data_IF_924025889513
#
_entry.id   IF_924025889513
#
_cell.length_a   1.000
_cell.length_b   1.000
_cell.length_c   1.000
_cell.angle_alpha   90.00
_cell.angle_beta   90.00
_cell.angle_gamma   90.00
#
_symmetry.space_group_name_H-M   'P 1'
#
loop_
_entity.id
_entity.type
_entity.pdbx_description
1 polymer ?
#
# COMPACT_ATOMS: atom_id res chain seq x y z
N UNK A 1 28.43 54.70 -50.25
CA UNK A 1 29.75 54.53 -49.80
C UNK A 1 29.90 53.50 -49.16
N UNK A 2 30.43 51.56 -49.45
CA UNK A 2 31.45 52.07 -49.90
C UNK A 2 32.73 52.05 -48.72
N UNK A 3 32.63 51.02 -47.53
CA UNK A 3 34.33 50.44 -47.17
C UNK A 3 34.06 48.98 -46.43
N UNK A 4 34.82 47.99 -46.99
CA UNK A 4 35.25 46.57 -46.11
C UNK A 4 36.74 47.08 -44.93
N UNK A 5 36.71 46.51 -44.36
CA UNK A 5 38.33 45.38 -44.20
C UNK A 5 38.93 46.33 -42.95
N UNK A 6 39.77 45.46 -42.29
CA UNK A 6 40.21 44.28 -41.79
C UNK A 6 40.79 43.75 -40.49
N UNK A 7 41.18 42.49 -40.51
CA UNK A 7 42.11 42.09 -39.45
C UNK A 7 43.19 42.92 -38.77
N UNK A 8 43.68 42.66 -38.03
CA UNK A 8 45.08 42.12 -37.24
C UNK A 8 45.07 41.87 -35.98
N UNK A 9 45.89 40.46 -35.53
CA UNK A 9 45.71 40.20 -34.09
C UNK A 9 47.17 40.25 -33.68
N UNK A 10 47.39 40.39 -32.40
CA UNK A 10 48.60 40.16 -31.61
C UNK A 10 48.17 39.77 -30.30
N UNK A 11 48.14 38.85 -30.02
CA UNK A 11 48.36 37.93 -28.31
C UNK A 11 49.21 38.97 -27.51
N UNK A 12 49.32 38.91 -26.25
CA UNK A 12 50.02 39.12 -24.66
C UNK A 12 49.35 38.55 -23.72
N UNK A 13 50.13 37.31 -23.32
CA UNK A 13 49.81 36.30 -21.90
C UNK A 13 50.53 37.36 -21.07
N UNK A 14 49.33 37.19 -19.65
CA UNK A 14 49.20 38.17 -18.76
C UNK A 14 49.04 36.97 -17.80
N UNK A 15 49.79 36.27 -17.09
CA UNK A 15 49.78 35.52 -15.74
C UNK A 15 49.14 36.30 -14.74
N UNK A 16 47.95 35.75 -13.97
CA UNK A 16 47.67 36.00 -12.93
C UNK A 16 47.57 34.85 -12.23
N UNK A 17 48.66 35.01 -11.21
CA UNK A 17 48.79 34.17 -9.78
C UNK A 17 47.53 34.68 -9.15
N UNK A 18 46.37 33.61 -8.97
CA UNK A 18 45.42 34.02 -8.05
C UNK A 18 45.98 32.76 -7.33
N UNK A 19 46.46 33.16 -5.98
CA UNK A 19 46.43 32.09 -4.74
C UNK A 19 45.30 31.29 -4.73
N UNK A 20 45.81 30.09 -4.46
CA UNK A 20 44.78 29.25 -3.12
C UNK A 20 45.00 29.70 -2.28
N UNK A 21 43.79 30.09 -1.99
CA UNK A 21 43.09 30.27 -0.61
C UNK A 21 42.24 29.38 -0.15
N UNK A 22 42.46 27.52 0.65
CA UNK A 22 42.26 27.13 0.71
C UNK A 22 41.50 27.31 2.37
N UNK A 23 40.75 28.12 2.20
CA UNK A 23 39.78 28.28 3.63
C UNK A 23 38.98 27.28 3.92
N UNK A 24 39.03 26.43 4.68
CA UNK A 24 37.95 25.45 5.04
C UNK A 24 36.92 25.98 5.94
N UNK A 25 35.47 26.44 5.30
CA UNK A 25 34.34 26.67 5.88
C UNK A 25 33.44 25.24 5.71
N UNK A 26 33.71 24.50 6.45
CA UNK A 26 32.30 23.11 6.83
C UNK A 26 31.45 23.74 7.60
N UNK A 27 30.56 24.65 6.83
CA UNK A 27 30.12 24.88 7.68
C UNK A 27 28.39 25.21 6.29
N UNK A 28 28.66 25.08 5.30
CA UNK A 28 27.80 24.63 3.98
C UNK A 28 26.02 24.81 4.95
N UNK A 29 25.56 25.87 4.33
CA UNK A 29 24.17 26.04 5.09
C UNK A 29 23.31 24.58 3.81
N UNK A 30 22.50 23.71 5.02
CA UNK A 30 21.78 22.44 4.33
C UNK A 30 20.69 23.24 3.40
N UNK A 31 20.98 22.43 2.04
CA UNK A 31 20.43 22.71 0.76
C UNK A 31 19.20 21.82 0.78
N UNK A 32 17.99 22.80 1.04
CA UNK A 32 16.30 22.19 0.78
C UNK A 32 15.67 22.17 -0.17
N UNK A 33 15.88 23.01 -1.09
CA UNK A 33 15.43 23.34 -2.15
C UNK A 33 14.01 23.64 -1.74
N UNK A 34 13.20 23.56 -2.56
CA UNK A 34 11.82 24.14 -2.35
C UNK A 34 11.23 23.54 -1.18
N UNK A 35 11.48 22.34 -0.54
CA UNK A 35 10.75 21.57 -0.09
C UNK A 35 10.22 22.46 1.46
N UNK A 36 9.28 22.08 1.88
CA UNK A 36 8.82 22.46 3.76
C UNK A 36 9.69 22.10 4.52
N UNK A 37 10.94 22.13 5.65
CA UNK A 37 11.63 22.11 6.36
C UNK A 37 10.64 22.02 8.02
N UNK A 38 9.85 22.31 7.80
CA UNK A 38 8.73 22.15 9.16
C UNK A 38 7.23 21.53 8.67
N UNK A 39 6.76 21.15 9.59
CA UNK A 39 5.70 20.55 10.21
C UNK A 39 4.40 21.19 9.61
N UNK A 40 3.67 21.01 8.37
CA UNK A 40 2.02 21.99 8.30
C UNK A 40 1.23 21.65 9.64
N UNK A 41 1.17 22.05 10.31
CA UNK A 41 0.09 21.31 11.49
C UNK A 41 -1.45 22.00 11.08
N UNK A 42 -2.24 20.81 11.40
CA UNK A 42 -3.91 21.25 11.11
C UNK A 42 -4.26 21.22 10.03
N UNK A 43 -3.53 20.91 8.71
CA UNK A 43 -3.41 20.64 7.50
C UNK A 43 -4.05 19.49 6.94
N UNK A 44 -3.99 18.14 8.09
CA UNK A 44 -4.42 17.03 7.49
C UNK A 44 -5.26 16.46 8.48
N UNK A 45 -6.38 15.71 8.52
CA UNK A 45 -7.58 14.96 8.55
C UNK A 45 -7.86 15.57 9.99
N UNK A 46 -8.36 16.77 10.15
CA UNK A 46 -9.34 17.30 11.56
C UNK A 46 -10.25 17.59 10.94
N UNK A 47 -11.11 16.99 9.42
CA UNK A 47 -12.47 18.16 8.93
C UNK A 47 -13.27 16.63 8.65
N UNK A 48 -14.77 16.97 8.74
CA UNK A 48 -15.47 15.75 8.31
C UNK A 48 -15.24 15.58 6.69
N UNK A 49 -15.10 14.14 6.38
CA UNK A 49 -15.29 14.04 4.79
C UNK A 49 -15.31 12.58 4.26
N UNK A 50 -16.32 12.81 3.88
CA UNK A 50 -17.08 10.79 3.51
C UNK A 50 -16.12 10.18 2.52
N UNK A 51 -15.37 10.73 2.03
CA UNK A 51 -14.29 10.52 0.66
C UNK A 51 -13.00 9.59 1.97
N UNK A 52 -12.55 10.38 2.66
CA UNK A 52 -11.53 9.45 3.75
C UNK A 52 -12.03 8.97 4.41
N UNK A 53 -13.34 8.84 4.84
CA UNK A 53 -14.17 7.59 5.77
C UNK A 53 -14.21 6.73 5.10
N UNK A 54 -14.77 6.40 3.78
CA UNK A 54 -14.69 5.44 2.95
C UNK A 54 -13.07 4.71 2.94
N UNK A 55 -12.45 5.51 2.50
CA UNK A 55 -10.50 5.45 2.28
C UNK A 55 -10.23 4.58 3.94
N UNK A 56 -10.66 4.52 4.99
CA UNK A 56 -10.25 4.96 6.16
C UNK A 56 -11.26 3.64 7.03
N UNK A 57 -12.37 3.42 6.43
CA UNK A 57 -12.84 2.29 6.77
C UNK A 57 -12.43 0.64 6.26
N UNK A 58 -12.10 1.28 4.63
CA UNK A 58 -11.46 0.11 3.68
C UNK A 58 -10.24 -0.41 4.31
N UNK A 59 -9.34 0.45 4.78
CA UNK A 59 -8.19 0.29 5.50
C UNK A 59 -8.58 -0.63 7.16
N UNK A 60 -9.41 -0.10 7.29
CA UNK A 60 -9.64 -1.10 8.72
C UNK A 60 -10.00 -2.34 8.41
N UNK A 61 -10.58 -2.30 7.48
CA UNK A 61 -10.97 -3.74 7.12
C UNK A 61 -9.79 -4.54 6.44
N UNK A 62 -8.95 -4.02 5.86
CA UNK A 62 -7.69 -4.53 5.31
C UNK A 62 -6.58 -4.77 6.79
N UNK A 63 -6.91 -4.44 7.71
CA UNK A 63 -6.24 -4.63 8.94
C UNK A 63 -6.38 -6.05 9.36
N UNK A 64 -8.33 -6.50 8.93
CA UNK A 64 -8.55 -7.69 9.35
C UNK A 64 -9.07 -8.89 8.43
N UNK A 65 -8.24 -8.58 7.71
CA UNK A 65 -8.48 -9.73 5.99
C UNK A 65 -7.51 -10.54 6.46
N UNK A 66 -8.20 -11.90 6.21
CA UNK A 66 -7.20 -13.37 6.21
C UNK A 66 -5.87 -13.38 4.99
N UNK A 67 -4.98 -13.15 4.94
CA UNK A 67 -4.15 -14.10 4.37
C UNK A 67 -3.94 -15.41 3.59
N UNK A 68 -3.80 -15.85 2.33
CA UNK A 68 -4.23 -16.84 2.02
C UNK A 68 -3.10 -17.97 2.64
N UNK A 69 -2.01 -17.98 2.84
CA UNK A 69 -1.00 -19.03 3.71
C UNK A 69 -1.48 -19.33 4.53
N UNK A 70 -2.35 -18.69 5.60
CA UNK A 70 -3.08 -18.87 7.11
C UNK A 70 -4.22 -20.22 6.54
N UNK A 71 -4.88 -19.99 5.60
CA UNK A 71 -5.71 -20.80 5.16
C UNK A 71 -4.79 -22.15 4.41
N UNK A 72 -4.07 -22.00 3.63
CA UNK A 72 -3.02 -22.77 3.05
C UNK A 72 -1.95 -22.62 2.78
N UNK A 73 -0.76 -23.03 3.40
CA UNK A 73 0.34 -22.68 3.69
C UNK A 73 1.52 -22.68 1.45
N UNK A 74 0.69 -23.37 1.12
CA UNK A 74 0.84 -23.41 -0.56
C UNK A 74 0.59 -21.56 -1.32
N UNK A 75 -0.17 -21.15 -0.34
CA UNK A 75 -0.72 -19.59 -1.22
C UNK A 75 0.00 -18.60 -0.55
N UNK A 76 1.31 -18.54 -1.52
CA UNK A 76 2.32 -17.91 -0.61
C UNK A 76 2.06 -16.62 -1.86
N UNK A 77 2.36 -17.10 -3.26
CA UNK A 77 2.29 -15.39 -4.23
C UNK A 77 1.23 -14.62 -3.87
N UNK A 78 1.51 -13.25 -3.57
CA UNK A 78 0.28 -12.32 -3.48
C UNK A 78 0.12 -12.37 -5.40
N UNK A 79 -1.29 -12.18 -5.41
CA UNK A 79 -1.79 -11.83 -6.86
C UNK A 79 -2.89 -10.46 -6.82
N UNK A 80 -2.12 -9.52 -6.25
CA UNK A 80 -2.69 -8.39 -5.66
C UNK A 80 -4.10 -8.46 -4.73
N UNK A 81 -4.79 -7.43 -4.82
CA UNK A 81 -5.32 -7.27 -3.57
C UNK A 81 -5.53 -5.44 -3.23
N UNK A 82 -5.99 -5.39 -1.77
CA UNK A 82 -5.94 -3.36 -1.15
C UNK A 82 -7.22 -3.24 -1.20
N UNK A 83 -7.45 -1.97 -1.09
CA UNK A 83 -8.44 -1.26 -1.16
C UNK A 83 -9.61 -1.70 -2.56
N UNK A 84 -10.46 -2.05 -2.37
CA UNK A 84 -11.84 -2.28 -3.10
C UNK A 84 -12.73 -1.26 -3.33
N UNK A 85 -13.18 -0.30 -2.38
CA UNK A 85 -13.55 0.71 -2.41
C UNK A 85 -12.76 2.32 -2.08
N UNK A 86 -12.92 2.98 -2.09
CA UNK A 86 -12.31 4.17 -2.32
C UNK A 86 -12.97 5.47 -2.40
N UNK A 87 -12.86 6.63 -2.68
CA UNK A 87 -13.43 7.99 -2.83
C UNK A 87 -14.49 8.34 -3.88
N UNK A 88 -13.98 7.21 -5.36
CA UNK A 88 -14.67 7.16 -6.79
C UNK A 88 -15.21 5.92 -6.18
N UNK A 89 -15.50 5.43 -5.55
CA UNK A 89 -16.18 4.20 -5.90
C UNK A 89 -15.52 2.97 -5.50
N UNK A 90 -16.18 2.21 -6.41
CA UNK A 90 -15.47 0.84 -6.42
C UNK A 90 -14.80 0.37 -7.61
N UNK A 91 -13.46 0.05 -7.20
CA UNK A 91 -12.42 0.70 -8.05
C UNK A 91 -11.63 0.00 -8.23
N UNK A 92 -11.77 -1.46 -8.17
CA UNK A 92 -10.76 -2.64 -8.38
C UNK A 92 -11.21 -3.77 -9.12
N UNK A 93 -10.73 -4.71 -9.84
CA UNK A 93 -11.15 -5.33 -11.06
C UNK A 93 -11.16 -7.19 -10.12
N UNK A 94 -11.07 -6.84 -8.58
CA UNK A 94 -10.89 -8.36 -8.31
C UNK A 94 -12.90 -9.18 -7.92
N UNK A 95 -13.54 -7.99 -7.98
CA UNK A 95 -14.98 -8.46 -8.74
C UNK A 95 -15.34 -8.58 -9.95
N UNK A 96 -15.96 -9.62 -10.23
CA UNK A 96 -16.78 -9.86 -11.60
C UNK A 96 -17.97 -8.40 -12.24
N UNK A 97 -17.31 -8.32 -13.41
CA UNK A 97 -17.73 -7.90 -13.96
C UNK A 97 -19.77 -7.73 -13.59
N UNK A 98 -20.70 -8.99 -13.62
CA UNK A 98 -21.79 -9.20 -12.59
C UNK A 98 -21.66 -8.63 -11.47
N UNK A 99 -21.19 -8.74 -10.69
CA UNK A 99 -21.13 -8.92 -9.38
C UNK A 99 -21.27 -7.32 -9.17
N UNK A 100 -19.68 -6.50 -10.28
CA UNK A 100 -20.27 -5.07 -9.91
C UNK A 100 -21.27 -4.05 -10.63
N UNK A 101 -21.93 -4.93 -11.40
CA UNK A 101 -23.07 -3.95 -11.73
C UNK A 101 -23.91 -4.35 -10.54
N UNK A 102 -24.31 -5.72 -10.02
CA UNK A 102 -25.09 -5.83 -8.75
C UNK A 102 -25.18 -4.94 -7.88
N UNK A 103 -23.89 -4.53 -7.29
CA UNK A 103 -23.29 -4.03 -6.75
C UNK A 103 -23.61 -2.59 -6.57
N UNK A 104 -24.36 -1.80 -7.92
CA UNK A 104 -24.21 -0.49 -8.46
C UNK A 104 -25.63 0.13 -7.36
N UNK A 105 -26.90 -0.52 -7.27
CA UNK A 105 -27.62 -0.06 -6.46
C UNK A 105 -27.38 0.11 -4.81
N UNK A 106 -26.41 -0.19 -4.40
CA UNK A 106 -25.85 -0.68 -2.78
C UNK A 106 -24.93 0.82 -2.39
N UNK A 107 -25.40 1.52 -1.05
CA UNK A 107 -24.19 2.15 -0.77
C UNK A 107 -23.39 1.32 0.21
N UNK A 108 -22.20 1.31 -0.92
CA UNK A 108 -20.84 0.78 0.39
C UNK A 108 -20.44 1.77 0.97
N UNK A 109 -19.98 1.24 2.15
CA UNK A 109 -19.09 2.15 2.80
C UNK A 109 -17.20 2.30 2.82
N UNK A 110 -17.28 0.90 2.58
CA UNK A 110 -15.26 0.30 2.22
C UNK A 110 -15.37 -0.94 1.89
N UNK A 111 -14.29 -1.33 1.76
CA UNK A 111 -13.49 -2.96 1.14
C UNK A 111 -12.48 -2.67 0.93
N UNK A 112 -11.97 -4.21 1.19
CA UNK A 112 -10.92 -4.77 0.99
C UNK A 112 -10.60 -6.13 0.37
N UNK A 113 -9.62 -6.38 -0.48
CA UNK A 113 -9.38 -7.78 -0.83
C UNK A 113 -7.87 -8.09 -0.35
N UNK A 114 -7.99 -9.38 -0.94
CA UNK A 114 -6.41 -10.42 -0.28
C UNK A 114 -6.64 -11.44 -1.42
N UNK A 115 -5.73 -11.35 -2.43
CA UNK A 115 -5.10 -12.12 -3.34
C UNK A 115 -4.27 -13.31 -3.69
N UNK A 116 -4.22 -14.40 -3.18
CA UNK A 116 -3.28 -15.24 -3.63
C UNK A 116 -3.00 -16.51 -4.48
N UNK A 117 -2.37 -16.86 -4.81
CA UNK A 117 -2.16 -18.47 -5.60
C UNK A 117 -0.67 -18.77 -5.09
N UNK A 118 -0.68 -20.23 -6.01
CA UNK A 118 0.44 -21.23 -5.26
C UNK A 118 1.77 -20.72 -6.51
N UNK A 119 1.84 -19.43 -6.93
CA UNK A 119 3.06 -19.03 -7.49
C UNK A 119 2.46 -17.55 -8.15
N UNK A 120 3.50 -16.22 -8.57
CA UNK A 120 3.02 -15.24 -8.83
C UNK A 120 2.23 -15.30 -9.72
N UNK A 121 1.78 -14.41 -10.65
CA UNK A 121 0.63 -14.20 -11.64
C UNK A 121 1.46 -14.22 -12.69
N UNK A 122 0.84 -15.07 -13.71
CA UNK A 122 1.85 -15.24 -15.27
C UNK A 122 0.36 -15.37 -16.44
N UNK A 123 0.75 -14.88 -17.43
CA UNK A 123 -0.11 -14.74 -18.42
C UNK A 123 -0.86 -15.67 -19.14
N UNK A 124 -0.24 -16.54 -18.98
CA UNK A 124 -0.50 -18.27 -19.59
C UNK A 124 -1.44 -18.76 -18.31
N UNK A 125 -1.75 -18.08 -17.21
CA UNK A 125 -2.50 -18.49 -16.02
C UNK A 125 -2.02 -19.86 -15.02
N UNK A 126 -0.96 -19.73 -15.42
CA UNK A 126 -0.60 -21.57 -15.44
C UNK A 126 -0.68 -21.72 -13.28
N UNK A 127 -1.48 -20.96 -12.74
CA UNK A 127 -2.03 -20.81 -11.60
C UNK A 127 -3.43 -22.40 -11.56
N UNK A 128 -2.72 -23.18 -10.36
CA UNK A 128 -3.95 -24.14 -10.02
C UNK A 128 -4.39 -24.75 -8.72
N UNK A 129 -4.38 -23.13 -8.02
CA UNK A 129 -4.27 -22.52 -6.59
C UNK A 129 -4.51 -21.26 -6.60
N UNK A 130 -5.62 -21.13 -6.24
CA UNK A 130 -5.83 -19.55 -5.86
C UNK A 130 -6.85 -19.44 -5.07
N UNK A 131 -6.45 -18.36 -4.17
CA UNK A 131 -7.87 -17.77 -3.13
C UNK A 131 -7.83 -16.25 -2.88
N UNK A 132 -9.23 -15.90 -3.41
CA UNK A 132 -9.53 -14.33 -3.43
C UNK A 132 -10.18 -14.26 -1.73
N UNK A 133 -10.24 -13.48 -1.10
CA UNK A 133 -10.87 -12.97 -0.02
C UNK A 133 -11.04 -11.61 -0.12
N UNK A 134 -12.54 -11.01 -0.01
CA UNK A 134 -12.75 -9.96 -0.08
C UNK A 134 -14.03 -9.39 0.96
N UNK A 135 -13.88 -8.37 1.75
CA UNK A 135 -15.01 -8.33 2.74
C UNK A 135 -15.74 -6.47 2.51
N UNK A 136 -16.98 -6.65 2.10
CA UNK A 136 -17.10 -5.28 1.86
C UNK A 136 -18.56 -4.70 2.87
N UNK A 137 -18.47 -3.40 3.28
CA UNK A 137 -19.13 -2.81 4.32
C UNK A 137 -20.31 -2.35 3.78
N UNK A 138 -21.45 -2.41 4.50
CA UNK A 138 -22.49 -1.97 4.10
C UNK A 138 -23.45 -1.19 5.59
N UNK A 139 -24.18 -0.21 5.33
CA UNK A 139 -25.32 0.48 6.08
C UNK A 139 -25.73 -0.33 7.34
N UNK A 140 -26.33 -1.38 7.42
CA UNK A 140 -26.73 -2.67 7.92
C UNK A 140 -26.84 -4.05 7.40
N UNK A 141 -27.14 -4.32 8.39
CA UNK A 141 -27.32 -6.14 8.03
C UNK A 141 -28.52 -6.36 6.85
N UNK A 142 -29.36 -5.83 7.10
CA UNK A 142 -29.99 -5.81 5.77
C UNK A 142 -29.80 -5.66 4.32
N UNK A 143 -29.10 -4.92 4.17
CA UNK A 143 -28.43 -4.56 3.16
C UNK A 143 -27.27 -5.44 2.52
N UNK A 144 -26.60 -5.27 3.56
CA UNK A 144 -25.35 -6.69 3.50
C UNK A 144 -26.02 -8.03 2.78
N UNK A 145 -27.02 -8.47 3.46
CA UNK A 145 -27.77 -9.60 3.15
C UNK A 145 -28.76 -9.45 1.57
N UNK A 146 -28.96 -8.51 1.13
CA UNK A 146 -29.86 -8.09 -0.09
C UNK A 146 -27.87 -8.17 -1.40
N UNK A 147 -27.32 -7.65 -0.47
CA UNK A 147 -26.23 -6.82 -1.82
C UNK A 147 -25.36 -8.39 -1.57
N UNK A 148 -25.20 -8.97 -0.76
CA UNK A 148 -24.48 -10.80 -0.95
C UNK A 148 -25.52 -11.18 -1.66
N UNK A 149 -26.68 -11.93 -1.87
CA UNK A 149 -27.71 -12.41 -2.35
C UNK A 149 -27.74 -12.07 -4.14
N UNK A 150 -27.42 -10.64 -4.25
CA UNK A 150 -27.41 -10.06 -5.55
C UNK A 150 -26.16 -10.10 -6.21
N UNK A 151 -25.15 -9.92 -5.57
CA UNK A 151 -23.67 -10.81 -5.64
C UNK A 151 -23.50 -12.02 -6.44
N UNK A 152 -23.99 -12.92 -5.72
CA UNK A 152 -24.20 -14.36 -6.07
C UNK A 152 -24.66 -14.68 -7.23
N UNK A 153 -26.56 -14.01 -7.25
CA UNK A 153 -27.27 -14.59 -8.18
C UNK A 153 -26.63 -13.93 -9.60
N UNK A 154 -25.79 -13.02 -9.47
CA UNK A 154 -25.34 -12.26 -11.01
C UNK A 154 -24.34 -13.31 -11.54
N UNK A 155 -23.35 -13.82 -10.23
CA UNK A 155 -22.36 -14.49 -10.75
C UNK A 155 -22.79 -16.01 -10.95
N UNK A 156 -23.98 -16.30 -10.48
CA UNK A 156 -24.53 -17.53 -10.64
C UNK A 156 -25.07 -17.54 -12.07
N UNK A 157 -25.77 -16.44 -12.41
CA UNK A 157 -26.41 -16.75 -13.87
C UNK A 157 -25.46 -16.39 -15.35
N UNK A 158 -23.93 -16.09 -14.82
CA UNK A 158 -23.23 -16.44 -15.26
C UNK A 158 -22.82 -17.58 -16.43
N UNK A 159 -23.24 -18.97 -15.78
CA UNK A 159 -23.34 -19.73 -16.45
C UNK A 159 -24.53 -21.09 -16.01
N UNK A 160 -24.87 -21.22 -16.93
CA UNK A 160 -26.30 -22.38 -17.32
C UNK A 160 -26.25 -24.02 -16.14
N UNK A 161 -24.66 -24.04 -16.17
CA UNK A 161 -24.36 -25.50 -15.54
C UNK A 161 -23.63 -25.09 -13.79
N UNK A 162 -23.74 -23.74 -13.29
CA UNK A 162 -24.05 -23.66 -11.82
C UNK A 162 -24.85 -24.11 -11.09
N UNK A 163 -24.57 -24.86 -10.21
CA UNK A 163 -25.18 -25.79 -9.13
C UNK A 163 -24.98 -24.78 -7.78
N UNK A 164 -26.45 -24.80 -7.21
CA UNK A 164 -26.48 -23.83 -5.76
C UNK A 164 -25.80 -24.92 -4.45
N UNK A 165 -24.43 -24.98 -3.74
CA UNK A 165 -24.29 -26.20 -2.90
C UNK A 165 -24.22 -25.42 -1.23
N UNK A 166 -24.27 -25.99 -0.46
CA UNK A 166 -24.65 -25.93 0.92
C UNK A 166 -22.96 -26.39 1.55
N UNK A 167 -22.82 -25.04 2.77
CA UNK A 167 -21.46 -25.35 3.46
C UNK A 167 -21.87 -25.74 4.75
N UNK A 168 -22.00 -26.62 5.39
CA UNK A 168 -22.72 -27.16 6.75
C UNK A 168 -22.44 -26.61 7.70
N UNK A 169 -20.98 -25.71 8.06
CA UNK A 169 -20.37 -25.15 9.09
C UNK A 169 -21.16 -23.16 8.74
N UNK A 170 -21.19 -23.14 7.75
CA UNK A 170 -22.11 -21.41 7.67
C UNK A 170 -23.42 -22.21 6.61
N UNK A 171 -24.50 -22.38 7.45
CA UNK A 171 -25.59 -22.74 6.47
C UNK A 171 -26.36 -21.37 5.90
N UNK A 172 -26.09 -19.88 6.50
CA UNK A 172 -26.21 -18.87 5.74
C UNK A 172 -25.39 -18.63 4.47
N UNK A 173 -24.46 -19.33 4.18
CA UNK A 173 -23.47 -18.69 3.42
C UNK A 173 -24.44 -19.14 2.03
N UNK A 174 -24.37 -18.39 0.87
CA UNK A 174 -24.72 -18.74 -0.21
C UNK A 174 -23.75 -18.70 -1.12
N UNK A 175 -23.60 -20.30 -1.56
CA UNK A 175 -22.54 -20.36 -2.28
C UNK A 175 -23.01 -21.25 -4.00
N UNK A 176 -22.34 -21.16 -4.78
CA UNK A 176 -22.28 -22.09 -5.84
C UNK A 176 -21.11 -22.74 -6.42
N UNK A 177 -21.14 -23.78 -7.30
CA UNK A 177 -20.20 -24.43 -7.86
C UNK A 177 -20.68 -25.25 -9.37
N UNK A 178 -19.76 -24.99 -10.18
CA UNK A 178 -20.14 -25.66 -11.39
C UNK A 178 -19.40 -26.91 -11.07
N UNK A 179 -20.36 -28.18 -11.49
CA UNK A 179 -19.53 -29.37 -11.80
C UNK A 179 -18.38 -29.69 -12.79
N UNK A 180 -17.59 -30.26 -12.12
CA UNK A 180 -16.49 -30.41 -13.22
C UNK A 180 -15.42 -29.17 -13.28
N UNK A 181 -16.00 -28.19 -12.77
CA UNK A 181 -14.78 -26.98 -12.71
C UNK A 181 -14.07 -26.92 -11.23
N UNK A 182 -12.91 -26.41 -11.54
CA UNK A 182 -12.26 -26.82 -9.98
C UNK A 182 -11.94 -25.09 -8.96
N UNK A 183 -13.38 -24.43 -9.61
CA UNK A 183 -13.78 -23.28 -8.38
C UNK A 183 -14.91 -23.07 -7.48
N UNK A 184 -14.79 -22.67 -6.72
CA UNK A 184 -16.49 -22.53 -5.88
C UNK A 184 -16.17 -21.22 -5.74
N UNK A 185 -17.49 -20.16 -5.63
CA UNK A 185 -18.05 -18.85 -5.14
C UNK A 185 -18.74 -19.13 -4.01
N UNK A 186 -18.31 -17.78 -3.05
CA UNK A 186 -19.35 -18.73 -1.33
C UNK A 186 -19.55 -16.71 -1.04
N UNK A 187 -20.62 -16.63 -0.60
CA UNK A 187 -20.79 -14.92 -0.05
C UNK A 187 -21.58 -15.33 1.35
N UNK A 188 -21.28 -14.48 2.48
CA UNK A 188 -21.58 -15.27 3.74
C UNK A 188 -21.58 -13.37 4.21
N UNK A 189 -22.72 -12.81 4.53
CA UNK A 189 -23.40 -12.00 5.25
C UNK A 189 -22.72 -12.39 6.81
N UNK A 190 -22.27 -11.13 7.79
CA UNK A 190 -21.97 -11.22 9.05
C UNK A 190 -22.11 -10.18 9.68
N UNK A 191 -22.80 -9.78 10.35
CA UNK A 191 -23.48 -8.13 10.75
C UNK A 191 -23.33 -7.35 9.47
N UNK A 192 -23.20 -6.36 9.42
CA UNK A 192 -23.52 -5.21 8.32
C UNK A 192 -21.95 -5.51 6.72
N UNK A 193 -21.12 -6.65 6.87
CA UNK A 193 -20.24 -6.97 6.37
C UNK A 193 -20.76 -7.99 5.25
N UNK A 194 -20.70 -7.88 4.29
CA UNK A 194 -20.25 -8.96 3.76
C UNK A 194 -18.98 -9.73 3.11
N UNK A 195 -18.76 -11.06 3.52
CA UNK A 195 -16.80 -12.21 3.11
C UNK A 195 -17.44 -12.51 1.94
N UNK A 196 -16.95 -12.14 1.14
CA UNK A 196 -16.92 -13.07 -0.39
C UNK A 196 -15.38 -13.81 -0.62
N UNK A 197 -15.55 -15.38 -0.42
CA UNK A 197 -14.39 -16.44 -0.87
C UNK A 197 -14.85 -16.45 -2.07
N UNK A 198 -13.63 -16.56 -3.26
CA UNK A 198 -13.74 -17.18 -4.05
C UNK A 198 -11.94 -17.99 -4.53
N UNK A 199 -12.27 -19.83 -4.67
CA UNK A 199 -11.17 -20.46 -4.37
C UNK A 199 -11.47 -21.14 -5.69
N UNK A 200 -9.71 -21.50 -5.81
CA UNK A 200 -10.05 -22.58 -7.33
C UNK A 200 -8.88 -23.75 -6.57
N UNK A 201 -9.17 -24.95 -7.02
CA UNK A 201 -7.80 -25.89 -6.92
C UNK A 201 -7.32 -26.66 -7.77
N UNK A 202 -6.15 -27.80 -7.81
CA UNK A 202 -5.83 -27.89 -9.49
C UNK A 202 -6.96 -28.91 -10.16
N UNK A 203 -7.58 -29.94 -9.26
CA UNK A 203 -9.18 -30.54 -9.50
C UNK A 203 -10.31 -30.29 -9.25
N UNK A 204 -11.55 -30.31 -9.96
CA UNK A 204 -12.70 -30.34 -9.55
C UNK A 204 -13.03 -30.96 -8.37
N UNK A 205 -12.64 -31.32 -7.37
CA UNK A 205 -13.17 -31.77 -5.91
C UNK A 205 -13.86 -30.60 -5.23
N UNK A 206 -14.99 -30.77 -5.15
CA UNK A 206 -15.76 -30.27 -4.29
C UNK A 206 -15.80 -30.06 -2.71
N UNK A 207 -15.56 -31.02 -2.32
CA UNK A 207 -15.35 -31.85 -1.33
C UNK A 207 -13.72 -30.78 -0.44
N UNK A 208 -12.69 -30.65 -1.03
CA UNK A 208 -11.66 -30.10 -1.09
C UNK A 208 -12.23 -28.60 -1.20
N UNK A 209 -12.90 -27.86 -2.21
CA UNK A 209 -12.90 -26.67 -2.04
C UNK A 209 -14.27 -26.32 -1.30
N UNK A 210 -14.91 -27.03 -0.65
CA UNK A 210 -15.98 -26.64 0.45
C UNK A 210 -15.00 -26.48 1.38
N UNK A 211 -14.25 -27.73 2.01
CA UNK A 211 -13.07 -27.37 2.84
C UNK A 211 -12.91 -26.02 3.31
N UNK A 212 -11.60 -25.73 1.53
CA UNK A 212 -10.66 -24.51 2.09
C UNK A 212 -11.97 -23.21 2.17
N UNK A 213 -12.96 -23.20 1.40
CA UNK A 213 -13.63 -22.13 1.62
C UNK A 213 -14.25 -22.01 3.12
N UNK A 214 -15.08 -23.29 3.75
CA UNK A 214 -15.00 -23.01 5.31
C UNK A 214 -14.34 -23.01 5.95
N UNK A 215 -12.90 -23.23 5.79
CA UNK A 215 -12.05 -22.95 6.86
C UNK A 215 -11.43 -20.97 6.31
N UNK A 216 -11.33 -20.89 5.22
CA UNK A 216 -11.43 -19.46 5.00
C UNK A 216 -12.16 -18.42 5.98
N UNK A 217 -13.48 -18.95 5.63
CA UNK A 217 -14.53 -18.20 6.27
C UNK A 217 -14.55 -18.01 7.72
N UNK A 218 -14.14 -19.50 8.96
CA UNK A 218 -14.21 -19.50 9.61
C UNK A 218 -12.67 -18.65 10.21
N UNK A 219 -11.50 -18.06 9.56
CA UNK A 219 -10.31 -17.42 9.74
C UNK A 219 -11.27 -16.10 9.51
N UNK A 220 -11.80 -15.77 8.74
CA UNK A 220 -12.49 -14.51 8.46
C UNK A 220 -12.95 -13.99 9.71
N UNK A 221 -13.91 -14.72 9.94
CA UNK A 221 -15.30 -14.39 10.91
C UNK A 221 -14.45 -14.14 12.08
N UNK A 222 -13.65 -15.48 13.08
CA UNK A 222 -12.59 -14.96 14.02
C UNK A 222 -11.87 -13.32 14.02
N UNK A 223 -11.29 -12.94 12.70
CA UNK A 223 -10.52 -11.54 12.76
C UNK A 223 -11.72 -10.15 12.81
N UNK A 224 -12.70 -10.92 12.54
CA UNK A 224 -13.63 -9.68 12.05
C UNK A 224 -14.57 -10.03 13.53
N UNK A 225 -14.35 -10.60 14.88
CA UNK A 225 -15.18 -10.89 15.93
C UNK A 225 -15.26 -9.44 16.78
N UNK A 226 -14.38 -9.15 17.03
CA UNK A 226 -14.09 -7.30 17.78
C UNK A 226 -13.92 -6.42 16.66
N UNK A 227 -14.19 -6.34 15.56
CA UNK A 227 -14.51 -5.58 14.16
C UNK A 227 -15.93 -4.79 14.75
N UNK A 228 -16.10 -4.03 14.78
CA UNK A 228 -17.10 -2.80 14.58
C UNK A 228 -17.51 -1.98 13.02
N UNK A 229 -17.98 -2.38 12.40
CA UNK A 229 -18.16 -1.64 11.10
C UNK A 229 -18.63 -0.10 11.21
N UNK A 230 -18.03 1.31 10.84
CA UNK A 230 -18.37 2.39 11.14
C UNK A 230 -20.01 2.74 10.60
N UNK A 231 -20.49 3.52 11.54
CA UNK A 231 -21.62 3.81 10.71
C UNK A 231 -22.04 4.60 10.08
N UNK A 232 -22.85 4.73 9.00
CA UNK A 232 -22.76 5.56 8.18
C UNK A 232 -22.42 6.93 8.41
N UNK A 233 -23.32 7.72 9.43
CA UNK A 233 -23.11 8.58 10.58
C UNK A 233 -21.67 9.31 10.59
N UNK A 234 -21.74 8.53 11.34
CA UNK A 234 -19.77 8.47 12.08
C UNK A 234 -18.72 8.64 10.31
N UNK A 235 -19.32 8.05 9.40
CA UNK A 235 -18.34 7.55 8.33
C UNK A 235 -17.06 8.78 7.99
N UNK A 236 -18.28 9.99 8.31
CA UNK A 236 -17.23 11.41 7.73
C UNK A 236 -16.37 11.43 8.27
N UNK A 237 -16.65 11.40 9.74
CA UNK A 237 -15.83 11.90 11.06
C UNK A 237 -14.61 10.49 11.00
N UNK A 238 -14.48 9.55 10.69
CA UNK A 238 -13.45 8.37 10.57
C UNK A 238 -12.35 9.32 10.03
N UNK A 239 -11.37 9.31 10.55
CA UNK A 239 -9.83 9.51 10.51
C UNK A 239 -8.86 8.26 9.86
N UNK A 240 -8.37 8.77 8.59
CA UNK A 240 -7.46 7.92 7.50
C UNK A 240 -5.93 8.07 8.27
N UNK A 241 -5.82 8.93 9.02
CA UNK A 241 -4.38 9.19 10.20
C UNK A 241 -4.73 9.96 11.60
N UNK A 242 -5.14 9.07 12.34
CA UNK A 242 -5.62 9.41 13.58
C UNK A 242 -4.47 9.75 14.53
N UNK A 243 -3.16 8.86 13.94
CA UNK A 243 -2.07 9.26 15.20
C UNK A 243 -0.94 10.33 14.42
N UNK A 244 -1.23 11.07 13.23
CA UNK A 244 -1.08 12.03 12.48
C UNK A 244 0.73 11.89 11.35
N UNK A 245 0.77 10.93 10.94
CA UNK A 245 2.07 10.06 10.96
C UNK A 245 1.82 10.88 9.08
N UNK A 246 0.87 11.41 8.30
CA UNK A 246 1.20 11.64 7.01
C UNK A 246 1.70 13.02 6.90
N UNK A 247 1.26 13.96 7.77
CA UNK A 247 1.79 15.00 8.32
C UNK A 247 3.66 14.96 8.06
N UNK A 248 3.86 14.13 8.80
CA UNK A 248 5.30 13.64 9.15
C UNK A 248 6.45 13.35 8.22
N UNK A 249 5.78 13.58 6.82
CA UNK A 249 6.07 13.41 6.04
C UNK A 249 6.46 15.09 5.17
N UNK A 250 7.30 14.73 4.60
CA UNK A 250 7.48 16.20 3.39
C UNK A 250 6.34 16.42 2.49
N UNK A 251 5.58 17.59 2.71
CA UNK A 251 4.81 18.06 1.90
C UNK A 251 5.12 18.22 0.59
N UNK A 252 4.51 17.40 -0.83
CA UNK A 252 5.22 17.72 -1.67
C UNK A 252 4.21 17.79 -3.06
N UNK A 253 2.43 17.41 -2.58
CA UNK A 253 1.55 17.51 -3.18
C UNK A 253 0.33 17.94 -2.35
N UNK A 254 -0.97 18.19 -3.05
CA UNK A 254 -2.29 17.77 -2.08
C UNK A 254 -2.57 16.65 -1.29
N UNK A 255 -3.58 16.83 -0.49
CA UNK A 255 -3.79 16.02 0.69
C UNK A 255 -4.77 14.85 0.21
N UNK A 256 -5.19 14.97 -1.10
CA UNK A 256 -6.44 13.72 -1.64
C UNK A 256 -6.12 12.46 -1.45
N UNK A 257 -6.92 11.79 -0.39
CA UNK A 257 -7.05 10.38 0.13
C UNK A 257 -7.03 9.49 -1.34
N UNK A 258 -5.92 8.96 -1.42
CA UNK A 258 -5.42 7.86 -2.20
C UNK A 258 -4.74 6.58 -1.83
N UNK A 259 -5.57 5.59 -2.14
CA UNK A 259 -4.88 4.10 -1.57
C UNK A 259 -3.76 3.43 -1.88
N UNK A 260 -3.21 4.28 -3.10
CA UNK A 260 -1.72 3.95 -3.45
C UNK A 260 -1.00 4.88 -3.06
N UNK A 261 -1.31 6.52 -3.05
CA UNK A 261 -0.46 7.73 -3.01
C UNK A 261 -0.36 8.22 -1.81
N UNK A 262 -1.55 8.36 -1.20
CA UNK A 262 -2.01 9.25 0.40
C UNK A 262 -2.55 8.42 1.14
N UNK A 263 -2.36 7.70 2.31
CA UNK A 263 -2.61 6.55 3.10
C UNK A 263 -2.23 6.03 4.10
N UNK A 264 -2.60 5.53 5.29
CA UNK A 264 -1.71 5.13 6.30
C UNK A 264 -2.17 3.39 6.54
N UNK A 265 -1.36 2.63 6.59
CA UNK A 265 -1.72 1.13 6.52
C UNK A 265 -1.35 0.43 7.97
N UNK A 266 -2.06 -0.37 8.45
CA UNK A 266 -1.40 -1.51 9.55
C UNK A 266 -0.47 -2.28 8.29
N UNK A 267 0.11 -2.88 9.35
CA UNK A 267 1.41 -3.96 8.47
C UNK A 267 0.31 -4.86 7.32
N UNK A 268 -0.56 -5.25 8.15
CA UNK A 268 -1.42 -6.30 7.40
C UNK A 268 -2.18 -6.21 6.17
N UNK A 269 -3.00 -4.79 6.66
CA UNK A 269 -3.54 -4.50 4.96
C UNK A 269 -1.76 -4.33 4.13
N UNK A 270 -1.19 -3.04 4.58
CA UNK A 270 -0.18 -3.26 3.39
C UNK A 270 0.38 -4.37 2.71
N UNK A 271 1.04 -5.18 3.72
CA UNK A 271 1.19 -6.41 3.20
C UNK A 271 0.39 -7.65 2.15
N UNK A 272 -0.90 -7.40 2.50
CA UNK A 272 -1.89 -7.80 1.27
C UNK A 272 -1.74 -7.96 0.43
N UNK A 273 -1.57 -6.62 -0.10
CA UNK A 273 -0.95 -5.75 -1.60
C UNK A 273 -0.01 -6.34 -1.80
N UNK A 274 1.04 -7.08 -1.42
CA UNK A 274 2.27 -7.32 -1.80
C UNK A 274 2.09 -8.79 -2.59
N UNK A 275 3.72 -8.83 -3.44
CA UNK A 275 3.73 -10.22 -4.29
C UNK A 275 3.90 -11.02 -3.23
N UNK A 276 4.25 -10.96 -1.70
CA UNK A 276 4.82 -12.07 -0.96
C UNK A 276 4.05 -11.73 0.60
N UNK A 277 2.30 -11.41 0.36
CA UNK A 277 1.74 -11.17 1.52
C UNK A 277 2.09 -11.79 2.88
N UNK A 278 2.01 -12.86 3.43
CA UNK A 278 2.71 -13.57 4.58
C UNK A 278 4.10 -13.07 5.02
N UNK A 279 4.95 -12.91 4.11
CA UNK A 279 6.40 -12.96 4.15
C UNK A 279 6.65 -11.28 5.05
N UNK A 280 6.14 -10.33 4.12
CA UNK A 280 6.11 -9.54 3.90
C UNK A 280 5.53 -8.59 5.51
N UNK A 281 3.98 -9.73 5.69
CA UNK A 281 3.54 -8.90 7.28
C UNK A 281 4.47 -9.77 8.21
N UNK A 282 4.92 -10.73 8.22
CA UNK A 282 5.98 -10.84 9.31
C UNK A 282 6.81 -10.62 9.38
N UNK A 283 7.96 -10.32 8.43
CA UNK A 283 9.04 -9.06 8.16
C UNK A 283 8.61 -7.98 8.70
N UNK A 284 8.02 -7.22 8.37
CA UNK A 284 7.22 -6.16 9.42
C UNK A 284 6.84 -6.05 10.63
N UNK A 285 6.06 -6.82 10.79
CA UNK A 285 6.11 -7.04 12.36
C UNK A 285 6.72 -7.58 13.47
N UNK A 286 7.50 -8.66 12.81
CA UNK A 286 8.57 -8.98 14.08
C UNK A 286 9.62 -7.85 14.02
N UNK A 287 9.54 -7.16 13.48
CA UNK A 287 10.88 -5.96 13.52
C UNK A 287 9.85 -4.54 14.30
N UNK A 288 9.00 -5.02 14.22
CA UNK A 288 8.49 -3.86 14.91
C UNK A 288 7.79 -2.81 14.62
N UNK A 289 7.52 -2.76 13.61
CA UNK A 289 6.69 -1.97 12.57
C UNK A 289 5.35 -1.60 13.01
N UNK A 290 4.63 -0.58 12.97
CA UNK A 290 3.40 -0.83 13.62
C UNK A 290 2.07 -0.03 12.69
N UNK A 291 3.03 0.62 12.03
CA UNK A 291 2.17 2.13 10.93
C UNK A 291 3.00 1.88 9.51
N UNK A 292 2.27 2.27 8.54
CA UNK A 292 3.22 2.37 7.52
C UNK A 292 1.78 4.24 6.49
N UNK A 293 2.94 4.75 6.68
CA UNK A 293 2.12 5.39 5.98
C UNK A 293 2.93 6.20 4.52
N UNK A 294 2.31 6.41 3.58
CA UNK A 294 2.53 6.50 1.84
C UNK A 294 2.28 7.49 1.80
N UNK A 295 3.04 8.60 0.94
CA UNK A 295 3.06 9.97 0.35
C UNK A 295 3.73 10.10 -0.80
N UNK A 296 3.26 10.01 -1.77
CA UNK A 296 3.42 9.95 -2.99
C UNK A 296 4.64 9.17 -3.00
N UNK A 297 6.26 9.78 -3.89
CA UNK A 297 7.35 8.99 -3.26
C UNK A 297 7.96 8.76 -2.21
N UNK A 298 7.27 8.73 -0.78
CA UNK A 298 7.36 8.85 0.41
C UNK A 298 7.23 7.79 1.41
N UNK A 299 7.29 6.88 1.94
CA UNK A 299 6.98 5.90 2.90
C UNK A 299 7.49 6.60 4.39
N UNK A 300 6.56 6.66 5.42
CA UNK A 300 6.86 6.60 6.67
C UNK A 300 6.70 5.24 7.47
N UNK A 301 7.82 4.38 7.99
CA UNK A 301 7.79 3.56 9.20
C UNK A 301 7.54 4.09 10.59
N UNK A 302 6.14 3.86 11.06
CA UNK A 302 6.19 4.27 12.84
C UNK A 302 7.22 2.38 13.23
N UNK A 303 7.61 2.13 14.02
CA UNK A 303 7.96 1.96 15.01
C UNK A 303 7.93 1.65 16.41
N UNK A 304 8.11 0.49 16.80
CA UNK A 304 7.78 0.26 18.66
C UNK A 304 8.23 1.40 19.61
N UNK A 305 9.91 1.62 18.76
CA UNK A 305 10.62 2.67 19.82
C UNK A 305 11.52 2.17 19.08
N UNK A 306 12.91 3.16 19.25
CA UNK A 306 13.67 4.02 18.58
C UNK A 306 15.12 2.93 18.27
N UNK A 307 15.01 1.92 19.07
CA UNK A 307 16.23 0.93 18.75
C UNK A 307 15.47 0.03 17.56
N UNK A 308 14.18 -0.32 17.43
CA UNK A 308 13.63 -0.96 16.34
C UNK A 308 13.77 -0.10 15.06
N UNK A 309 13.82 1.29 15.44
CA UNK A 309 13.78 2.54 13.97
C UNK A 309 15.50 1.38 13.67
N UNK A 310 16.03 1.91 14.32
CA UNK A 310 18.15 1.98 13.65
C UNK A 310 17.88 0.68 13.30
N UNK A 311 17.50 -1.02 14.15
CA UNK A 311 17.58 -2.22 13.44
C UNK A 311 17.10 -2.34 12.16
N UNK A 312 15.72 -1.36 11.60
CA UNK A 312 14.81 -1.68 10.96
C UNK A 312 15.76 -1.18 9.38
N UNK A 313 16.06 0.23 9.67
CA UNK A 313 16.84 0.96 8.99
C UNK A 313 17.87 -0.17 8.56
N UNK A 314 18.88 -0.64 9.17
CA UNK A 314 20.09 -1.16 8.84
C UNK A 314 20.18 -2.62 8.15
N UNK A 315 18.63 -3.40 8.14
CA UNK A 315 17.98 -4.49 7.67
C UNK A 315 17.45 -3.98 5.88
N UNK A 316 16.89 -2.87 6.40
CA UNK A 316 16.40 -2.27 5.04
C UNK A 316 17.82 -1.71 3.83
N UNK A 317 18.63 -1.94 4.77
CA UNK A 317 19.82 -1.60 3.52
C UNK A 317 20.87 -2.27 3.19
N UNK A 318 20.77 -3.58 4.47
CA UNK A 318 21.35 -5.39 4.37
C UNK A 318 20.26 -5.54 2.95
N UNK A 319 19.20 -5.59 2.75
CA UNK A 319 18.20 -6.78 2.26
C UNK A 319 18.31 -5.91 0.72
N UNK A 320 18.79 -4.77 0.30
CA UNK A 320 18.61 -3.85 -0.91
C UNK A 320 19.77 -4.16 -1.26
N UNK A 321 20.84 -4.46 -1.07
CA UNK A 321 21.99 -4.39 -1.22
C UNK A 321 22.22 -4.90 -2.91
N UNK A 322 21.68 -5.95 -2.92
CA UNK A 322 21.77 -6.24 -4.38
C UNK A 322 20.66 -5.50 -5.67
N UNK A 323 20.30 -4.66 -5.06
CA UNK A 323 19.56 -3.81 -5.79
C UNK A 323 20.00 -2.37 -6.15
N UNK A 324 20.87 -2.21 -4.62
CA UNK A 324 21.12 -0.81 -4.49
C UNK A 324 22.57 -0.79 -4.48
N UNK A 325 23.52 0.53 -4.66
CA UNK A 325 24.84 0.91 -4.50
C UNK A 325 25.25 1.76 -3.45
N UNK A 326 25.88 2.23 -2.20
CA UNK A 326 25.17 2.92 -1.34
C UNK A 326 26.01 4.53 -1.94
N UNK A 327 25.88 5.49 -1.37
CA UNK A 327 26.19 6.63 -2.04
C UNK A 327 26.37 7.59 -0.84
N UNK A 328 27.09 8.26 -0.86
CA UNK A 328 27.56 9.70 0.18
C UNK A 328 25.56 10.43 0.08
N UNK A 329 25.50 10.27 1.82
CA UNK A 329 23.94 11.37 2.41
C UNK A 329 24.46 12.57 2.52
N UNK A 330 23.66 13.52 3.15
CA UNK A 330 23.59 14.57 2.84
C UNK A 330 24.76 14.97 4.07
N UNK A 331 25.49 16.14 3.82
CA UNK A 331 26.56 16.59 4.75
C UNK A 331 26.02 17.06 5.77
N UNK A 332 26.66 16.13 7.00
CA UNK A 332 26.45 16.79 8.62
C UNK A 332 25.10 15.94 9.37
N UNK A 333 24.49 14.87 8.20
CA UNK A 333 23.54 14.53 8.74
C UNK A 333 23.31 12.91 8.61
N UNK A 334 23.87 12.60 9.50
CA UNK A 334 24.41 10.79 10.11
C UNK A 334 22.89 10.07 10.28
N UNK A 335 21.84 10.62 10.35
CA UNK A 335 20.66 10.01 10.60
C UNK A 335 19.74 9.39 8.74
N UNK A 336 21.01 9.71 7.79
CA UNK A 336 20.41 9.91 6.74
C UNK A 336 21.70 8.90 6.18
N UNK A 337 20.82 7.65 5.28
CA UNK A 337 22.04 7.01 4.28
C UNK A 337 21.18 6.74 2.86
N UNK A 338 22.04 6.79 2.02
CA UNK A 338 21.33 7.41 0.66
C UNK A 338 22.02 6.02 -0.18
N UNK A 339 20.87 5.52 -1.16
CA UNK A 339 21.77 4.72 -2.53
C UNK A 339 21.47 5.17 -3.75
N UNK A 340 21.90 4.67 -4.49
CA UNK A 340 21.08 4.27 -5.86
C UNK A 340 21.50 3.22 -6.66
N UNK A 341 19.68 3.10 -7.81
CA UNK A 341 19.53 1.72 -7.51
C UNK A 341 20.24 1.57 -8.77
N UNK A 342 20.56 0.10 -8.93
CA UNK A 342 21.59 -0.51 -9.83
C UNK A 342 20.95 -0.56 -11.42
N UNK A 343 19.66 -1.13 -10.95
CA UNK A 343 18.80 -0.96 -12.42
C UNK A 343 17.14 -0.32 -12.01
N UNK A 344 17.33 1.41 -12.52
CA UNK A 344 16.24 1.65 -12.37
C UNK A 344 14.65 1.93 -13.11
N UNK A 345 13.49 1.88 -12.91
CA UNK A 345 12.59 1.86 -13.34
C UNK A 345 11.98 3.17 -12.69
N UNK A 346 11.53 3.95 -13.78
CA UNK A 346 10.68 5.10 -13.45
C UNK A 346 9.31 4.73 -13.31
N UNK A 347 8.33 2.82 -13.19
CA UNK A 347 7.32 3.21 -13.25
C UNK A 347 6.78 2.30 -11.46
N UNK A 348 8.01 2.18 -10.91
CA UNK A 348 8.11 1.84 -9.73
C UNK A 348 8.71 2.51 -8.61
N UNK A 349 8.04 2.96 -7.52
CA UNK A 349 8.66 3.98 -6.55
C UNK A 349 10.09 3.88 -6.13
N UNK A 350 9.56 2.11 -5.39
CA UNK A 350 10.74 1.04 -4.96
C UNK A 350 12.36 0.67 -6.04
N UNK A 351 11.55 1.32 -7.86
CA UNK A 351 12.65 1.35 -8.84
C UNK A 351 13.40 2.88 -8.90
N UNK A 352 12.95 3.92 -8.57
CA UNK A 352 13.56 4.84 -8.62
C UNK A 352 14.79 5.19 -8.76
N UNK A 353 15.74 6.10 -9.40
CA UNK A 353 16.93 6.02 -9.51
C UNK A 353 17.69 5.87 -7.96
N UNK A 354 17.00 7.03 -7.47
CA UNK A 354 18.19 7.00 -5.91
C UNK A 354 17.15 7.15 -4.86
N UNK A 355 17.10 6.60 -3.74
CA UNK A 355 16.92 6.11 -2.75
C UNK A 355 17.50 7.10 -1.50
N UNK A 356 17.07 7.92 -0.12
CA UNK A 356 17.70 7.76 1.08
C UNK A 356 16.19 7.22 2.47
N UNK A 357 17.13 6.56 2.97
CA UNK A 357 16.31 6.40 4.41
C UNK A 357 17.09 7.18 5.47
N UNK A 358 15.69 8.11 6.39
CA UNK A 358 16.07 8.85 7.64
C UNK A 358 15.35 8.28 8.54
N UNK A 359 16.22 8.01 9.67
CA UNK A 359 15.96 7.63 10.99
C UNK A 359 16.04 8.16 11.86
N UNK A 360 15.40 8.88 12.64
CA UNK A 360 15.08 9.73 13.89
C UNK A 360 13.46 9.13 14.56
N UNK A 361 14.42 8.91 16.00
CA UNK A 361 13.36 8.69 16.86
C UNK A 361 12.93 7.09 16.69
N UNK A 362 11.34 6.82 16.70
CA UNK A 362 10.37 5.65 16.37
C UNK A 362 10.62 5.69 14.91
N UNK A 363 10.97 6.66 13.55
CA UNK A 363 10.58 6.66 13.06
C UNK A 363 11.36 6.74 11.43
N UNK A 364 11.08 5.67 10.48
CA UNK A 364 12.00 5.14 9.65
C UNK A 364 11.19 6.08 8.60
N UNK A 365 11.62 7.10 7.43
CA UNK A 365 11.49 7.94 6.39
C UNK A 365 12.09 7.03 5.14
N UNK A 366 11.58 6.66 4.02
CA UNK A 366 11.96 6.65 2.81
C UNK A 366 11.61 7.15 1.56
N UNK A 367 12.69 8.07 0.80
CA UNK A 367 12.06 9.00 0.29
C UNK A 367 12.77 8.40 -1.24
N UNK A 368 12.08 8.80 -1.76
CA UNK A 368 12.80 8.13 -3.69
C UNK A 368 12.59 9.58 -4.41
N UNK A 369 13.92 9.79 -5.52
CA UNK A 369 13.83 10.37 -6.67
C UNK A 369 14.27 9.85 -7.83
N UNK A 370 14.10 10.45 -8.59
CA UNK A 370 15.16 10.28 -10.42
C UNK A 370 16.38 11.15 -10.25
N UNK A 371 16.74 11.82 -9.60
CA UNK A 371 17.64 12.73 -9.85
C UNK A 371 18.29 12.68 -8.34
N UNK A 372 19.72 12.95 -8.15
CA UNK A 372 20.53 13.10 -7.36
C UNK A 372 20.44 13.91 -6.23
N UNK A 373 20.63 15.52 -7.11
CA UNK A 373 20.36 16.61 -6.64
C UNK A 373 19.07 16.58 -5.76
N UNK A 374 18.06 16.51 -6.26
CA UNK A 374 16.41 16.41 -5.57
C UNK A 374 16.26 15.50 -4.39
N UNK A 375 16.76 14.21 -4.60
CA UNK A 375 16.72 13.37 -3.30
C UNK A 375 17.28 13.81 -2.14
N UNK A 376 18.61 14.26 -2.21
CA UNK A 376 18.86 14.84 -0.95
C UNK A 376 18.32 16.22 -0.19
N UNK A 377 17.80 17.26 -1.44
CA UNK A 377 17.05 17.90 -0.88
C UNK A 377 16.04 16.98 0.04
N UNK A 378 15.08 16.69 -0.54
CA UNK A 378 13.82 15.50 0.16
C UNK A 378 14.34 15.18 1.61
N UNK A 379 15.56 14.31 1.50
CA UNK A 379 15.92 14.07 2.55
C UNK A 379 16.28 14.80 3.71
N UNK A 380 17.46 15.83 3.50
CA UNK A 380 17.25 16.94 4.40
C UNK A 380 16.04 17.54 4.73
N UNK A 381 15.06 18.16 4.48
CA UNK A 381 13.86 18.21 4.62
C UNK A 381 13.22 16.95 5.25
N UNK A 382 13.11 15.92 4.65
CA UNK A 382 12.42 15.20 5.83
C UNK A 382 12.90 15.20 6.93
N UNK A 383 14.63 15.10 7.51
CA UNK A 383 15.30 14.94 8.35
C UNK A 383 14.92 16.13 9.32
N UNK A 384 14.55 17.67 8.66
CA UNK A 384 14.06 18.31 9.57
C UNK A 384 12.42 18.47 9.79
N UNK A 385 11.70 17.98 9.24
CA UNK A 385 10.03 17.52 9.41
C UNK A 385 10.36 16.50 10.59
N UNK A 386 10.85 15.36 10.31
CA UNK A 386 11.06 14.31 11.79
C UNK A 386 11.69 15.53 13.25
N UNK A 387 12.97 15.86 12.77
CA UNK A 387 13.27 16.81 14.19
C UNK A 387 12.36 18.09 14.80
N UNK A 388 11.49 18.16 14.27
CA UNK A 388 10.30 19.18 14.77
C UNK A 388 9.29 18.67 15.90
N UNK A 389 9.59 17.62 16.14
CA UNK A 389 8.73 16.48 17.09
C UNK A 389 9.73 16.81 18.61
N UNK A 390 10.64 17.04 18.16
CA UNK A 390 11.56 17.29 19.79
C UNK A 390 11.26 18.46 20.34
#
# INVERSE_FOLDING_TARGET
MRYRSGRFAVAAIGLLLLIAACGGNSGGTIDYGSYPVHRIEGDFDQRPSRARGILAESLRLGERIVLANEVDSDLSAGRGGGVLVDSSGLTDSTLSGPQRSALQGYSILGGYSALAGNKPFDPAETSKKFLAVSILAFPDEQTAAAAAADMEHADFLSNIDNAPVGLDAYPTAISHWRPGVPTLGSWLSWKSLVIRVFAELPAPDFGKLAEQVTKTLRLQVSALERFTPTPVSELPALRLDPDGLLPLLVKTDDYTPDDRTFAVYSTRAFAAASAKPAADFEANSSRGVTSIAVSHNKMLYRLRDAAAATEFTAHQVEATQSEYLPMHGVANRNSIVCAQAKQPNAQSAEASRFRCLITRGEYVAKVYSNTDIDVRRLAAAQDSVLSDRQ
#
